data_IF_540150078243
#
_entry.id   IF_540150078243
#
_cell.length_a   1.000
_cell.length_b   1.000
_cell.length_c   1.000
_cell.angle_alpha   90.00
_cell.angle_beta   90.00
_cell.angle_gamma   90.00
#
_symmetry.space_group_name_H-M   'P 1'
#
loop_
_entity.id
_entity.type
_entity.pdbx_description
1 polymer ?
#
# COMPACT_ATOMS: atom_id res chain seq x y z
N UNK A 1 26.39 -10.71 19.05
CA UNK A 1 25.88 -9.89 18.95
C UNK A 1 25.04 -9.20 18.01
N UNK A 2 23.81 -9.22 17.94
CA UNK A 2 22.92 -9.07 16.72
C UNK A 2 23.40 -7.88 16.29
N UNK A 3 23.81 -7.15 14.85
CA UNK A 3 23.48 -5.94 14.48
C UNK A 3 22.32 -5.59 14.78
N UNK A 4 21.53 -4.31 15.43
CA UNK A 4 20.44 -4.04 15.30
C UNK A 4 20.18 -3.71 13.74
N UNK A 5 19.20 -4.70 13.14
CA UNK A 5 18.97 -4.70 11.97
C UNK A 5 18.20 -2.60 11.57
N UNK A 6 18.41 -2.00 10.43
CA UNK A 6 17.70 -1.30 9.63
C UNK A 6 16.37 -0.75 9.53
N UNK A 7 15.03 -0.08 10.02
CA UNK A 7 14.08 -0.55 9.89
C UNK A 7 14.27 -0.21 7.71
N UNK A 8 13.14 -1.27 7.65
CA UNK A 8 13.76 -1.53 6.05
C UNK A 8 12.13 -0.76 5.76
N UNK A 9 12.04 -0.04 4.53
CA UNK A 9 11.31 0.62 4.06
C UNK A 9 10.36 -0.13 3.33
N UNK A 10 8.82 -0.10 3.21
CA UNK A 10 7.88 -0.78 2.93
C UNK A 10 6.65 0.26 2.19
N UNK A 11 6.60 -0.25 1.07
CA UNK A 11 5.58 0.42 0.03
C UNK A 11 4.10 -0.44 0.28
N UNK A 12 3.03 0.53 0.62
CA UNK A 12 1.75 -0.43 0.40
C UNK A 12 1.19 0.19 -0.86
N UNK A 13 0.35 -0.77 -0.93
CA UNK A 13 0.04 -0.99 -2.98
C UNK A 13 -1.28 -1.76 -2.58
N UNK A 14 -2.79 -0.12 -2.91
CA UNK A 14 -3.81 -1.02 -2.82
C UNK A 14 -4.40 -0.49 -4.59
N UNK A 15 -5.09 -1.38 -4.73
CA UNK A 15 -6.15 -0.66 -5.96
C UNK A 15 -7.47 -1.43 -5.37
N UNK A 16 -8.45 -0.46 -6.19
CA UNK A 16 -10.06 0.07 -5.69
C UNK A 16 -10.68 0.21 -6.85
N UNK A 17 -11.89 0.09 -6.70
CA UNK A 17 -12.79 0.41 -7.57
C UNK A 17 -14.22 0.46 -7.41
N UNK A 18 -14.59 1.64 -6.97
CA UNK A 18 -16.03 1.74 -6.13
C UNK A 18 -16.24 1.18 -5.01
N UNK A 19 -15.58 1.56 -4.20
CA UNK A 19 -15.83 0.97 -2.76
C UNK A 19 -15.13 1.71 -2.17
N UNK A 20 -15.30 2.97 -1.57
CA UNK A 20 -14.36 4.55 -0.84
C UNK A 20 -14.69 3.67 0.28
N UNK A 21 -15.87 3.25 1.06
CA UNK A 21 -15.95 2.99 2.32
C UNK A 21 -14.92 1.74 3.06
N UNK A 22 -14.48 0.96 1.86
CA UNK A 22 -13.96 -0.40 2.49
C UNK A 22 -12.42 0.15 1.99
N UNK A 23 -11.78 1.21 1.35
CA UNK A 23 -11.01 1.68 1.08
C UNK A 23 -10.22 2.76 2.22
N UNK A 24 -11.13 3.03 2.88
CA UNK A 24 -10.90 4.21 3.86
C UNK A 24 -10.47 3.35 5.16
N UNK A 25 -11.20 2.15 5.47
CA UNK A 25 -10.64 1.36 6.44
C UNK A 25 -9.50 0.77 6.29
N UNK A 26 -9.40 0.47 4.96
CA UNK A 26 -8.40 -0.50 4.46
C UNK A 26 -6.90 0.70 4.90
N UNK A 27 -7.14 1.84 4.03
CA UNK A 27 -5.85 3.23 4.19
C UNK A 27 -5.64 3.85 6.12
N UNK A 28 -6.92 3.61 7.10
CA UNK A 28 -7.04 3.62 8.22
C UNK A 28 -6.20 2.69 9.00
N UNK A 29 -5.90 0.93 8.49
CA UNK A 29 -5.42 0.10 8.78
C UNK A 29 -4.09 -0.28 9.15
N UNK A 30 -3.54 0.30 7.55
CA UNK A 30 -2.50 0.74 7.11
C UNK A 30 -1.89 1.55 7.68
N UNK A 31 -1.91 3.04 7.79
CA UNK A 31 -1.38 4.30 8.38
C UNK A 31 -1.19 3.61 9.57
N UNK A 32 -2.23 2.83 10.35
CA UNK A 32 -2.13 2.52 12.00
C UNK A 32 -1.07 0.81 12.12
N UNK A 33 -0.45 0.52 11.31
CA UNK A 33 0.22 -0.28 11.78
C UNK A 33 1.32 -0.38 12.50
N UNK A 34 1.50 -0.94 13.41
CA UNK A 34 2.73 -0.90 14.66
C UNK A 34 4.60 -0.82 13.64
N UNK A 35 4.52 -1.39 12.49
CA UNK A 35 5.79 -1.63 11.85
C UNK A 35 5.37 -0.06 10.37
N UNK A 36 5.35 0.83 10.78
CA UNK A 36 4.99 2.18 9.82
C UNK A 36 5.12 1.72 7.71
N UNK A 37 4.45 1.96 7.53
CA UNK A 37 4.90 2.08 5.93
C UNK A 37 5.31 3.45 5.38
N UNK A 38 6.54 3.23 4.66
CA UNK A 38 7.06 4.83 4.09
C UNK A 38 6.09 5.34 3.22
N UNK A 39 5.33 4.77 2.68
CA UNK A 39 5.11 5.14 0.99
C UNK A 39 3.55 4.18 0.99
N UNK A 40 2.60 4.88 0.60
CA UNK A 40 1.31 4.46 -0.08
C UNK A 40 0.91 4.64 -1.78
N UNK A 41 0.75 4.08 -1.97
CA UNK A 41 0.83 3.55 -4.01
C UNK A 41 -1.32 3.84 -3.85
N UNK A 42 -2.18 4.49 -4.38
CA UNK A 42 -3.72 4.31 -4.37
C UNK A 42 -3.74 4.09 -5.86
N UNK A 43 -4.09 2.88 -6.09
CA UNK A 43 -4.68 2.80 -7.87
C UNK A 43 -5.88 2.97 -8.12
N UNK A 44 -6.87 4.10 -7.74
CA UNK A 44 -8.21 4.58 -8.38
C UNK A 44 -8.50 3.79 -10.18
N UNK A 45 -9.35 2.57 -9.66
CA UNK A 45 -9.65 1.62 -11.09
C UNK A 45 -10.15 2.42 -12.00
N UNK A 46 -10.82 3.92 -12.25
CA UNK A 46 -11.84 4.55 -12.08
C UNK A 46 -13.52 4.59 -11.39
N UNK A 47 -13.10 5.09 -10.55
CA UNK A 47 -14.35 4.67 -9.55
C UNK A 47 -15.05 5.73 -10.40
N UNK A 48 -16.20 5.45 -9.53
CA UNK A 48 -17.77 7.23 -9.81
C UNK A 48 -18.23 7.05 -8.55
N UNK A 49 -17.72 6.37 -7.33
CA UNK A 49 -18.71 6.81 -6.29
C UNK A 49 -17.85 8.31 -5.42
N UNK A 50 -16.77 8.80 -5.58
CA UNK A 50 -16.22 10.18 -5.05
C UNK A 50 -15.06 9.76 -4.48
N UNK A 51 -14.80 8.21 -4.67
CA UNK A 51 -13.20 7.86 -4.52
C UNK A 51 -12.18 8.66 -4.69
N UNK A 52 -11.77 9.40 -6.07
CA UNK A 52 -10.60 10.21 -6.12
C UNK A 52 -10.86 11.38 -5.05
N UNK A 53 -12.06 12.36 -5.40
CA UNK A 53 -12.27 13.51 -4.22
C UNK A 53 -11.81 13.04 -3.00
N UNK A 54 -12.29 11.99 -2.50
CA UNK A 54 -12.40 11.66 -1.31
C UNK A 54 -10.44 11.71 -0.55
N UNK A 55 -9.97 10.89 -2.16
CA UNK A 55 -8.47 10.92 -1.31
C UNK A 55 -7.93 11.87 -1.90
N UNK A 56 -8.26 13.11 -2.78
CA UNK A 56 -7.57 14.32 -3.08
C UNK A 56 -7.62 15.02 -2.00
N UNK A 57 -9.26 15.04 -1.01
CA UNK A 57 -9.46 16.14 -0.17
C UNK A 57 -8.81 15.68 1.06
N UNK A 58 -8.36 14.43 1.48
CA UNK A 58 -8.87 14.07 2.94
C UNK A 58 -7.03 13.06 3.35
N UNK A 59 -6.29 12.51 2.27
CA UNK A 59 -5.25 11.55 2.04
C UNK A 59 -4.47 12.71 1.50
N UNK A 60 -4.14 13.19 0.53
CA UNK A 60 -2.99 13.78 -0.59
C UNK A 60 -2.55 14.70 0.56
N UNK A 61 -1.30 15.14 0.40
CA UNK A 61 -0.48 16.27 1.14
C UNK A 61 -0.24 15.54 2.78
N UNK A 62 -0.95 14.59 3.29
CA UNK A 62 0.04 14.25 4.44
C UNK A 62 1.23 13.71 3.99
N UNK A 63 2.30 14.23 5.73
CA UNK A 63 3.74 14.60 5.86
C UNK A 63 4.27 12.85 5.90
N UNK A 64 3.76 11.75 6.23
CA UNK A 64 3.69 10.68 5.87
C UNK A 64 2.72 9.55 6.68
N UNK A 65 1.99 8.31 5.67
CA UNK A 65 2.95 8.24 4.43
C UNK A 65 3.34 8.82 3.63
N UNK A 66 4.02 8.42 2.68
CA UNK A 66 4.12 9.59 1.22
C UNK A 66 3.10 8.57 0.57
N UNK A 67 2.15 9.71 -0.34
CA UNK A 67 0.91 9.00 -0.86
C UNK A 67 1.50 9.21 -2.27
N UNK A 68 0.60 8.61 -2.93
CA UNK A 68 0.85 8.37 -4.67
C UNK A 68 -0.95 8.17 -5.12
N UNK A 69 -1.60 8.94 -5.89
CA UNK A 69 -2.84 8.92 -5.74
C UNK A 69 -2.65 8.77 -7.88
N UNK A 70 -3.08 7.21 -7.84
CA UNK A 70 -3.03 6.79 -9.46
C UNK A 70 -4.46 6.83 -9.92
N UNK A 71 -5.43 7.78 -11.20
CA UNK A 71 -6.68 7.56 -11.50
C UNK A 71 -6.37 6.91 -13.08
N UNK A 72 -7.14 5.76 -13.22
CA UNK A 72 -7.51 5.20 -14.90
C UNK A 72 -8.23 5.78 -15.73
N UNK A 73 -8.51 5.74 -16.37
CA UNK A 73 -9.86 6.11 -17.56
C UNK A 73 -10.43 5.48 -17.61
N UNK A 74 -10.30 3.99 -17.08
CA UNK A 74 -11.26 3.37 -17.30
C UNK A 74 -10.96 1.91 -16.49
N UNK A 75 -11.88 1.18 -15.87
CA UNK A 75 -11.25 0.05 -15.00
C UNK A 75 -10.90 -1.28 -16.01
N UNK A 76 -9.37 -1.39 -15.68
CA UNK A 76 -8.31 -2.59 -16.13
C UNK A 76 -8.35 -3.48 -15.72
N UNK A 77 -9.36 -3.87 -14.83
CA UNK A 77 -9.21 -5.03 -13.93
C UNK A 77 -7.94 -5.18 -12.84
N UNK A 78 -8.47 -6.15 -11.71
CA UNK A 78 -7.54 -5.93 -10.72
C UNK A 78 -5.84 -6.09 -10.93
N UNK A 79 -5.50 -6.97 -11.89
CA UNK A 79 -3.84 -7.48 -12.38
C UNK A 79 -3.62 -6.01 -13.09
N UNK A 80 -4.48 -5.50 -14.01
CA UNK A 80 -4.10 -4.56 -14.90
C UNK A 80 -3.76 -3.43 -13.72
N UNK A 81 -4.94 -3.17 -12.71
CA UNK A 81 -4.83 -2.03 -11.33
C UNK A 81 -3.23 -2.15 -11.27
N UNK A 82 -2.71 -3.42 -10.48
CA UNK A 82 -1.82 -3.85 -9.72
C UNK A 82 -0.65 -4.03 -10.40
N UNK A 83 -0.57 -3.87 -11.94
CA UNK A 83 0.75 -3.35 -12.68
C UNK A 83 0.97 -2.32 -13.14
N UNK A 84 -0.12 -1.47 -13.03
CA UNK A 84 0.19 -0.16 -13.15
C UNK A 84 1.17 0.35 -11.74
N UNK A 85 0.25 -0.02 -10.92
CA UNK A 85 0.57 0.34 -9.28
C UNK A 85 1.96 -0.21 -8.76
N UNK A 86 2.30 -1.12 -9.49
CA UNK A 86 3.99 -1.59 -9.26
C UNK A 86 4.87 -1.41 -9.80
N UNK A 87 4.59 -0.83 -11.20
CA UNK A 87 5.90 0.10 -11.80
C UNK A 87 5.97 1.80 -10.77
N UNK A 88 4.56 1.81 -10.40
CA UNK A 88 4.52 3.55 -9.44
C UNK A 88 5.65 3.16 -8.09
N UNK A 89 5.16 1.83 -7.67
CA UNK A 89 5.49 1.64 -6.47
C UNK A 89 7.29 1.91 -6.16
N UNK A 90 7.67 0.69 -7.28
CA UNK A 90 8.91 0.71 -7.89
C UNK A 90 9.80 1.95 -7.82
N UNK A 91 9.29 3.17 -8.00
CA UNK A 91 9.75 4.61 -8.37
C UNK A 91 10.12 4.93 -6.67
N UNK A 92 9.61 4.38 -5.80
CA UNK A 92 9.82 5.04 -4.52
C UNK A 92 11.21 4.39 -3.70
N UNK A 93 11.87 3.22 -4.45
CA UNK A 93 13.15 2.63 -4.20
C UNK A 93 13.25 2.35 -2.43
N UNK A 94 12.13 1.36 -2.30
CA UNK A 94 11.67 0.29 -1.28
C UNK A 94 11.61 -0.81 -1.08
N UNK A 95 12.82 -1.05 0.22
CA UNK A 95 12.94 -2.64 0.22
C UNK A 95 12.07 -3.50 0.28
N UNK A 96 10.36 -3.19 0.24
CA UNK A 96 9.50 -4.00 0.62
C UNK A 96 8.03 -3.00 -0.54
N UNK A 97 7.60 -4.04 -1.00
CA UNK A 97 5.95 -3.71 -1.53
C UNK A 97 5.22 -5.18 -0.94
N UNK A 98 4.72 -4.30 -0.09
CA UNK A 98 3.17 -4.93 0.39
C UNK A 98 1.90 -4.48 -0.75
N UNK A 99 1.71 -5.25 -1.24
CA UNK A 99 0.29 -5.86 -1.93
C UNK A 99 -0.80 -6.07 -1.25
N UNK A 100 -1.86 -5.37 -1.66
CA UNK A 100 -3.02 -5.99 -0.94
C UNK A 100 -4.64 -5.40 -1.66
N UNK A 101 -5.26 -5.84 -1.96
CA UNK A 101 -7.06 -5.48 -1.91
C UNK A 101 -7.57 -4.77 -1.04
N UNK A 102 -8.01 -3.48 -1.39
CA UNK A 102 -9.39 -2.42 -0.80
C UNK A 102 -9.93 -3.05 0.79
N UNK A 103 -10.09 -3.93 0.36
CA UNK A 103 -11.06 -4.99 1.47
C UNK A 103 -9.98 -5.56 2.81
N UNK A 104 -8.75 -5.68 2.77
CA UNK A 104 -7.96 -5.84 3.58
C UNK A 104 -7.86 -5.08 4.53
N UNK A 105 -8.01 -5.62 5.86
CA UNK A 105 -7.95 -4.90 6.83
C UNK A 105 -7.17 -5.42 8.17
N UNK A 106 -5.85 -5.07 7.85
CA UNK A 106 -4.33 -5.86 8.69
C UNK A 106 -4.97 -5.20 9.93
N UNK A 107 -4.49 -6.46 11.26
CA UNK A 107 -4.63 -6.28 12.37
C UNK A 107 -3.16 -5.13 12.78
N UNK A 108 -3.18 -4.20 13.48
CA UNK A 108 -2.05 -3.48 13.92
C UNK A 108 -0.48 -4.00 13.59
N UNK A 109 -0.29 -5.04 14.20
CA UNK A 109 0.93 -5.95 13.83
C UNK A 109 1.22 -6.93 13.02
N UNK A 110 0.21 -6.74 12.14
CA UNK A 110 0.30 -7.78 10.88
C UNK A 110 1.83 -7.41 9.82
N UNK A 111 1.94 -6.19 9.31
CA UNK A 111 3.26 -5.63 8.77
C UNK A 111 4.51 -5.95 9.23
N UNK A 112 4.30 -6.12 10.89
CA UNK A 112 5.66 -6.17 11.19
C UNK A 112 6.12 -7.99 11.25
N UNK A 113 5.00 -8.50 11.94
CA UNK A 113 5.42 -10.06 11.67
C UNK A 113 5.30 -10.52 10.26
N UNK A 114 4.80 -9.98 9.29
CA UNK A 114 5.37 -10.20 7.60
C UNK A 114 6.94 -9.91 7.45
N UNK A 115 7.62 -8.36 7.76
CA UNK A 115 8.56 -8.17 7.65
C UNK A 115 9.63 -9.32 8.42
N UNK A 116 9.02 -9.58 9.60
CA UNK A 116 9.73 -10.42 10.46
C UNK A 116 9.80 -12.09 10.05
N UNK A 117 9.32 -12.55 9.14
CA UNK A 117 9.02 -13.62 8.81
C UNK A 117 9.89 -13.47 7.22
N UNK A 118 9.94 -12.53 6.78
CA UNK A 118 11.08 -12.64 5.63
C UNK A 118 12.08 -13.00 5.72
N UNK A 119 12.93 -12.73 6.97
CA UNK A 119 14.03 -12.89 7.62
C UNK A 119 14.67 -14.21 7.58
N UNK A 120 13.20 -14.75 8.02
CA UNK A 120 13.73 -16.54 8.39
C UNK A 120 13.55 -17.40 6.89
N UNK A 121 13.54 -16.81 5.29
CA UNK A 121 12.78 -17.03 4.21
C UNK A 121 14.38 -16.71 3.33
N UNK A 122 15.42 -16.28 4.07
CA UNK A 122 16.45 -15.50 3.17
C UNK A 122 15.90 -14.61 1.79
N UNK A 123 15.27 -13.97 1.88
CA UNK A 123 14.92 -13.13 1.32
C UNK A 123 14.73 -12.43 -0.28
N UNK A 124 14.96 -13.86 -1.02
CA UNK A 124 14.55 -13.58 -2.42
C UNK A 124 14.17 -15.14 -3.34
N UNK A 125 13.33 -14.64 -4.50
CA UNK A 125 12.47 -13.51 -3.85
C UNK A 125 11.00 -13.70 -3.40
N UNK A 126 10.56 -12.56 -2.55
CA UNK A 126 9.22 -12.59 -1.88
C UNK A 126 8.83 -11.82 -1.70
N UNK A 127 7.63 -11.43 -2.21
CA UNK A 127 6.15 -10.72 -2.15
C UNK A 127 5.65 -11.16 -0.60
N UNK A 128 5.48 -9.74 -0.30
CA UNK A 128 4.89 -9.79 1.38
C UNK A 128 2.73 -9.27 1.18
#
# INVERSE_FOLDING_TARGET
>A
MSEARSIESVCALVVTFNRLNLLRECIESIENQSYPVSSLVIVDNASTDGTSEWIEEHILGKPSPQIRHIRTARNLGGAGGFNLGLKAALEHECDWIWLMDDDCIPENECLAHLVQGSYMTSGTPSFL
#
